data_IF_338590235105
#
_entry.id   IF_338590235105
#
_cell.length_a   1.000
_cell.length_b   1.000
_cell.length_c   1.000
_cell.angle_alpha   90.00
_cell.angle_beta   90.00
_cell.angle_gamma   90.00
#
_symmetry.space_group_name_H-M   'P 1'
#
loop_
_entity.id
_entity.type
_entity.pdbx_description
1 polymer ?
#
# COMPACT_ATOMS: atom_id res chain seq x y z
N UNK A 1 5.29 -7.40 6.01
CA UNK A 1 5.61 -6.16 6.82
C UNK A 1 4.03 -5.42 6.95
N UNK A 2 3.04 -6.08 5.86
CA UNK A 2 1.97 -5.32 5.55
C UNK A 2 1.13 -5.74 7.13
N UNK A 3 1.19 -7.23 7.34
CA UNK A 3 0.48 -7.57 8.94
C UNK A 3 1.12 -7.62 9.95
N UNK A 4 2.51 -6.37 10.22
CA UNK A 4 2.88 -5.41 11.16
C UNK A 4 2.37 -4.28 11.45
N UNK A 5 2.15 -3.47 10.09
CA UNK A 5 1.50 -2.19 10.11
C UNK A 5 -0.01 -2.59 10.38
N UNK A 6 -0.75 -3.47 10.07
CA UNK A 6 -1.68 -3.33 10.35
C UNK A 6 -2.60 -3.85 11.99
N UNK A 7 -1.60 -4.52 12.27
CA UNK A 7 -1.86 -5.12 14.01
C UNK A 7 -1.31 -4.05 14.73
N UNK A 8 -0.26 -3.11 14.22
CA UNK A 8 0.11 -1.68 15.09
C UNK A 8 -0.44 -1.47 15.70
N UNK A 9 -0.19 -1.14 17.37
CA UNK A 9 -1.02 -0.22 18.54
C UNK A 9 -0.56 1.34 18.49
N UNK A 10 0.46 1.45 18.21
CA UNK A 10 0.09 3.00 17.48
C UNK A 10 -0.30 3.27 16.42
N UNK A 11 -0.85 4.30 16.27
CA UNK A 11 -1.51 4.88 14.71
C UNK A 11 -0.14 4.97 14.21
N UNK A 12 -0.90 4.75 12.89
CA UNK A 12 0.17 4.13 11.41
C UNK A 12 -0.36 5.37 10.40
N UNK A 13 0.57 6.28 9.65
CA UNK A 13 0.02 7.10 8.32
C UNK A 13 1.03 6.67 7.34
N UNK A 14 0.39 6.83 6.55
CA UNK A 14 1.08 6.18 4.94
C UNK A 14 1.06 7.64 4.76
N UNK A 15 2.31 8.11 4.31
CA UNK A 15 2.77 9.28 3.79
C UNK A 15 2.98 9.07 2.46
N UNK A 16 2.60 10.06 1.26
CA UNK A 16 3.00 9.28 0.06
C UNK A 16 3.06 10.73 -1.16
N UNK A 17 4.27 10.08 -1.65
CA UNK A 17 4.95 11.27 -2.50
C UNK A 17 5.28 10.99 -3.80
N UNK A 18 4.40 10.60 -4.37
CA UNK A 18 4.34 9.97 -5.99
C UNK A 18 3.87 8.71 -6.32
N UNK A 19 4.36 7.80 -6.84
CA UNK A 19 3.52 6.20 -7.00
C UNK A 19 3.22 5.83 -6.30
N UNK A 20 1.76 4.66 -5.92
CA UNK A 20 1.73 3.68 -4.85
C UNK A 20 1.51 2.34 -6.14
N UNK A 21 2.11 1.63 -5.91
CA UNK A 21 1.69 0.28 -6.84
C UNK A 21 2.06 -0.98 -6.19
N UNK A 22 1.42 -1.89 -6.25
CA UNK A 22 1.40 -3.70 -6.45
C UNK A 22 1.12 -3.46 -4.42
N UNK A 23 2.55 -3.85 -4.23
CA UNK A 23 2.89 -4.15 -2.85
C UNK A 23 3.20 -3.00 -1.64
N UNK A 24 3.33 -1.98 -2.67
CA UNK A 24 2.97 -0.56 -1.71
C UNK A 24 1.36 -0.24 -1.73
N UNK A 25 0.97 -0.53 -2.31
CA UNK A 25 -0.62 -0.30 -2.30
C UNK A 25 -1.21 -1.17 -1.33
N UNK A 26 -0.55 -1.93 -0.91
CA UNK A 26 -1.08 -2.82 0.16
C UNK A 26 -0.58 -2.39 1.70
N UNK A 27 0.57 -2.23 1.94
CA UNK A 27 0.83 -1.56 2.72
C UNK A 27 0.51 -0.25 3.35
N UNK A 28 -0.06 0.75 2.00
CA UNK A 28 -1.10 1.91 2.73
C UNK A 28 -2.01 1.58 3.03
N UNK A 29 -2.78 0.51 2.52
CA UNK A 29 -3.96 0.77 2.82
C UNK A 29 -4.22 -0.55 4.75
N UNK A 30 -2.85 -0.91 4.56
CA UNK A 30 -2.61 -1.24 5.91
C UNK A 30 -2.22 -0.50 7.12
N UNK A 31 -2.26 0.99 6.82
CA UNK A 31 -2.26 2.06 7.48
C UNK A 31 -3.19 2.69 8.03
N UNK A 32 -3.40 3.53 9.25
CA UNK A 32 -4.90 3.67 9.54
C UNK A 32 -5.05 5.19 8.67
N UNK A 33 -4.22 6.22 8.89
CA UNK A 33 -4.61 7.17 7.48
C UNK A 33 -3.41 6.79 6.59
N UNK A 34 -3.71 7.55 5.31
CA UNK A 34 -3.48 7.65 4.23
C UNK A 34 -3.18 9.30 3.80
N UNK A 35 -2.04 10.00 3.78
CA UNK A 35 -1.79 11.29 3.33
C UNK A 35 -0.77 11.31 2.26
N UNK A 36 -1.86 11.85 0.61
CA UNK A 36 -1.17 11.62 -0.56
C UNK A 36 -1.02 12.94 -1.01
N UNK A 37 -0.40 12.82 -1.64
CA UNK A 37 0.48 14.34 -2.51
C UNK A 37 -0.60 14.56 -3.39
N UNK A 38 -1.07 15.64 -3.89
CA UNK A 38 -1.95 15.77 -5.53
C UNK A 38 -1.46 15.10 -6.74
N UNK A 39 -0.12 14.64 -6.71
CA UNK A 39 0.72 14.07 -7.84
C UNK A 39 0.57 12.57 -7.86
N UNK A 40 0.54 12.34 -6.85
CA UNK A 40 0.01 10.32 -5.86
C UNK A 40 -0.56 9.59 -7.16
N UNK A 41 -0.22 8.75 -7.70
CA UNK A 41 -0.86 8.00 -8.60
C UNK A 41 -1.05 6.55 -7.66
N UNK A 42 -1.88 5.78 -7.59
CA UNK A 42 -2.54 4.78 -6.84
C UNK A 42 -2.45 3.37 -8.13
N UNK A 43 -2.35 2.30 -8.62
CA UNK A 43 -1.98 1.72 -9.04
C UNK A 43 -1.94 0.38 -8.92
N UNK A 44 -2.41 -0.79 -9.75
CA UNK A 44 -2.38 -2.11 -9.54
C UNK A 44 -1.67 -2.99 -10.96
N UNK A 45 -0.90 -3.09 -11.41
CA UNK A 45 0.00 -3.53 -12.38
C UNK A 45 -0.28 -4.99 -12.92
N UNK A 46 -0.16 -5.51 -11.80
CA UNK A 46 -0.18 -7.30 -11.49
C UNK A 46 -0.30 -8.20 -12.44
N UNK A 47 -1.64 -7.81 -13.15
CA UNK A 47 -2.07 -7.83 -14.68
C UNK A 47 -1.20 -8.17 -15.85
N UNK A 48 -0.26 -6.89 -16.15
CA UNK A 48 0.37 -6.70 -16.85
C UNK A 48 1.61 -7.43 -16.76
N UNK A 49 1.67 -7.93 -15.77
CA UNK A 49 3.00 -9.01 -14.93
C UNK A 49 2.09 -10.31 -15.33
N UNK A 50 1.21 -10.84 -15.85
CA UNK A 50 0.81 -12.18 -15.42
C UNK A 50 0.52 -12.52 -14.33
N UNK A 51 0.47 -11.47 -12.96
CA UNK A 51 0.37 -11.84 -11.75
C UNK A 51 -1.16 -12.34 -10.91
N UNK A 52 -1.60 -12.86 -9.60
CA UNK A 52 -2.74 -12.82 -9.57
C UNK A 52 -3.23 -11.75 -8.40
N UNK A 53 -1.90 -10.60 -8.14
CA UNK A 53 -2.15 -9.79 -7.34
C UNK A 53 -1.07 -9.33 -6.09
N UNK A 54 -1.37 -8.73 -5.34
CA UNK A 54 -0.32 -8.88 -3.95
C UNK A 54 -0.83 -9.63 -2.86
N UNK A 55 0.18 -10.26 -2.57
CA UNK A 55 0.01 -11.48 -1.58
C UNK A 55 -0.07 -10.79 -0.29
N UNK A 56 -1.03 -9.93 -0.14
CA UNK A 56 -0.40 -8.79 1.13
C UNK A 56 -0.63 -9.48 2.95
N UNK A 57 -0.35 -10.64 2.90
CA UNK A 57 -0.43 -11.16 4.22
C UNK A 57 0.67 -12.64 4.14
N UNK A 58 0.64 -13.01 2.99
CA UNK A 58 1.38 -14.52 2.66
C UNK A 58 2.87 -14.50 2.51
#
# INVERSE_FOLDING_TARGET
MTQQVYLMPQPTIAAINGGCADSALSIAAAADFRIASDSTVFNTDFPTAGLPGDLAGI
#
